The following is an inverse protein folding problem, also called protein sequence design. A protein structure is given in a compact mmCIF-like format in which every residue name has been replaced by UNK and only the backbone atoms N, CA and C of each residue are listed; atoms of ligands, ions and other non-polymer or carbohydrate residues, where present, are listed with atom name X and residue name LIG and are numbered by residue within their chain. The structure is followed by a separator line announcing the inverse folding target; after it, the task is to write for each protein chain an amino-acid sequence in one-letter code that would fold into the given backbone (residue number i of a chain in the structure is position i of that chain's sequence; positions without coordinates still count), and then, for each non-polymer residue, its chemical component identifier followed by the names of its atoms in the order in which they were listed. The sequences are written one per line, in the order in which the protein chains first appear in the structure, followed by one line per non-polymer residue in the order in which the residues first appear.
data_IF_624946727662
#
_entry.id   IF_624946727662
#
_cell.length_a   1.000
_cell.length_b   1.000
_cell.length_c   1.000
_cell.angle_alpha   90.00
_cell.angle_beta   90.00
_cell.angle_gamma   90.00
#
_symmetry.space_group_name_H-M   'P 1'
#
loop_
_entity.id
_entity.type
_entity.pdbx_description
1 polymer ?
#
# COMPACT_ATOMS: atom_id res chain seq x y z
N UNK A 1 -39.87 33.29 -66.79
CA UNK A 1 -38.59 33.60 -65.90
C UNK A 1 -37.59 32.26 -66.00
N UNK A 2 -36.50 33.19 -66.41
CA UNK A 2 -35.01 31.81 -66.71
C UNK A 2 -34.33 32.17 -65.48
N UNK A 3 -33.82 30.96 -65.30
CA UNK A 3 -32.75 30.64 -63.72
C UNK A 3 -31.39 30.70 -64.33
N UNK A 4 -30.70 31.35 -64.56
CA UNK A 4 -29.72 31.57 -64.98
C UNK A 4 -28.45 30.15 -63.92
N UNK A 5 -27.98 29.42 -64.49
CA UNK A 5 -26.87 28.31 -63.15
C UNK A 5 -25.52 29.24 -63.56
N UNK A 6 -25.21 29.95 -62.90
CA UNK A 6 -23.83 30.47 -63.09
C UNK A 6 -22.77 29.13 -63.05
N UNK A 7 -21.90 28.74 -63.50
CA UNK A 7 -20.75 27.87 -64.01
C UNK A 7 -19.46 28.61 -63.71
N UNK A 8 -19.02 28.61 -62.34
CA UNK A 8 -17.99 29.01 -61.89
C UNK A 8 -16.87 28.02 -62.32
N UNK A 9 -15.70 28.35 -63.38
CA UNK A 9 -14.96 27.49 -62.99
C UNK A 9 -13.63 27.52 -62.21
N UNK A 10 -13.76 26.61 -61.34
CA UNK A 10 -13.09 25.58 -60.23
C UNK A 10 -12.47 24.44 -60.63
N UNK A 11 -11.55 24.14 -61.10
CA UNK A 11 -10.40 22.74 -61.33
C UNK A 11 -9.92 22.37 -59.83
N UNK A 12 -10.82 22.29 -59.08
CA UNK A 12 -10.72 21.45 -57.81
C UNK A 12 -9.49 20.57 -57.98
N UNK A 13 -8.25 20.66 -57.23
CA UNK A 13 -6.78 19.96 -57.83
C UNK A 13 -7.30 19.03 -56.93
N UNK A 14 -7.10 17.78 -57.57
CA UNK A 14 -7.36 16.51 -56.68
C UNK A 14 -6.54 16.39 -55.81
N UNK A 15 -5.41 16.39 -56.26
CA UNK A 15 -4.20 16.82 -55.18
C UNK A 15 -3.94 17.27 -54.13
N UNK A 16 -4.57 18.22 -53.59
CA UNK A 16 -4.72 18.77 -53.25
C UNK A 16 -5.87 18.79 -51.89
N UNK A 17 -6.98 18.28 -52.39
CA UNK A 17 -7.83 17.95 -51.45
C UNK A 17 -7.07 15.87 -50.87
N UNK A 18 -6.56 15.57 -51.68
CA UNK A 18 -5.77 14.37 -51.08
C UNK A 18 -4.67 14.20 -50.16
N UNK A 19 -3.85 15.63 -50.22
CA UNK A 19 -2.93 15.74 -49.15
C UNK A 19 -3.35 15.96 -48.20
N UNK A 20 -4.43 17.40 -48.17
CA UNK A 20 -4.82 18.00 -46.61
C UNK A 20 -5.90 16.42 -46.19
N UNK A 21 -6.65 15.40 -46.61
CA UNK A 21 -6.82 14.76 -46.07
C UNK A 21 -5.94 13.71 -45.81
N UNK A 22 -4.87 13.23 -45.86
CA UNK A 22 -3.99 12.33 -45.29
C UNK A 22 -3.11 13.43 -44.23
N UNK A 23 -3.06 14.44 -44.56
CA UNK A 23 -2.45 15.42 -42.77
C UNK A 23 -3.46 15.23 -42.18
N UNK A 24 -4.98 15.30 -42.22
CA UNK A 24 -5.75 14.93 -41.15
C UNK A 24 -6.06 14.04 -40.62
N UNK A 25 -5.71 12.55 -41.57
CA UNK A 25 -5.54 11.08 -41.06
C UNK A 25 -4.58 11.43 -40.63
N UNK A 26 -3.87 11.51 -40.29
CA UNK A 26 -2.21 11.86 -39.61
C UNK A 26 -1.83 12.24 -38.49
N UNK A 27 -2.82 13.11 -38.27
CA UNK A 27 -2.87 14.15 -36.99
C UNK A 27 -3.91 13.85 -36.15
N UNK A 28 -5.06 13.15 -36.74
CA UNK A 28 -5.91 12.16 -35.95
C UNK A 28 -5.11 10.94 -35.10
N UNK A 29 -4.72 10.09 -36.16
CA UNK A 29 -3.51 8.92 -35.81
C UNK A 29 -2.70 9.66 -34.58
N UNK A 30 -1.74 10.43 -34.99
CA UNK A 30 -0.57 10.90 -33.95
C UNK A 30 -1.61 10.88 -32.62
N UNK A 31 -2.85 12.19 -32.82
CA UNK A 31 -3.46 12.26 -31.45
C UNK A 31 -4.22 11.24 -30.83
N UNK A 32 -4.56 9.71 -31.64
CA UNK A 32 -4.94 8.90 -30.95
C UNK A 32 -3.49 8.14 -30.24
N UNK A 33 -2.55 8.15 -30.92
CA UNK A 33 -1.49 7.13 -29.96
C UNK A 33 -0.87 7.97 -29.13
N UNK A 34 -1.17 9.32 -29.25
CA UNK A 34 -0.69 10.21 -27.97
C UNK A 34 -2.10 10.31 -26.72
N UNK A 35 -3.04 10.18 -27.04
CA UNK A 35 -3.94 9.44 -26.21
C UNK A 35 -3.63 8.24 -25.62
N UNK A 36 -3.88 7.36 -26.16
CA UNK A 36 -2.86 6.04 -26.35
C UNK A 36 -1.91 5.86 -25.09
N UNK A 37 -0.97 6.65 -25.59
CA UNK A 37 0.61 6.44 -24.61
C UNK A 37 0.22 7.52 -23.49
N UNK A 38 -0.97 8.44 -23.21
CA UNK A 38 -1.02 9.17 -21.63
C UNK A 38 -2.03 7.96 -21.09
N UNK A 39 -2.79 7.07 -21.52
CA UNK A 39 -3.78 6.27 -20.48
C UNK A 39 -2.79 4.86 -20.20
N UNK A 40 -1.50 4.64 -21.05
CA UNK A 40 -0.99 3.49 -20.77
C UNK A 40 0.41 3.80 -19.71
N UNK A 41 0.39 4.76 -19.04
CA UNK A 41 1.57 5.15 -17.83
C UNK A 41 0.77 5.17 -16.41
N UNK A 42 0.46 3.88 -16.23
CA UNK A 42 0.04 3.14 -15.03
C UNK A 42 0.14 2.02 -14.55
N UNK A 43 1.52 1.53 -15.13
CA UNK A 43 1.40 -0.48 -14.56
C UNK A 43 2.77 -0.36 -13.71
N UNK A 44 2.74 0.01 -12.49
CA UNK A 44 3.72 -0.66 -11.74
C UNK A 44 4.01 -1.01 -10.36
N UNK A 45 2.63 -0.76 -9.67
CA UNK A 45 1.98 -0.54 -8.36
C UNK A 45 0.49 -0.80 -7.51
N UNK A 46 -0.25 -2.03 -8.29
CA UNK A 46 -0.87 -1.98 -7.61
C UNK A 46 -0.95 -3.04 -6.42
N UNK A 47 -0.19 -4.09 -5.98
CA UNK A 47 -0.47 -4.86 -4.81
C UNK A 47 1.04 -4.58 -4.24
N UNK A 48 0.69 -4.55 -2.47
CA UNK A 48 1.63 -5.35 -1.80
C UNK A 48 2.71 -6.58 -2.36
N UNK A 49 3.84 -6.18 -2.42
CA UNK A 49 5.37 -7.59 -2.09
C UNK A 49 5.88 -7.12 -0.93
N UNK A 50 6.59 -8.71 -1.13
CA UNK A 50 7.76 -9.14 0.29
C UNK A 50 8.68 -8.45 -0.29
N UNK A 51 9.14 -7.65 0.52
CA UNK A 51 10.47 -6.83 1.22
C UNK A 51 10.11 -5.30 0.91
N UNK A 52 8.70 -5.20 0.60
CA UNK A 52 8.06 -3.70 -0.18
C UNK A 52 8.58 -3.07 1.68
N UNK A 53 8.11 -1.27 1.56
CA UNK A 53 8.04 -0.60 2.99
C UNK A 53 6.84 -0.06 2.68
N UNK A 54 5.91 -0.16 3.70
CA UNK A 54 4.68 0.23 3.41
C UNK A 54 4.18 1.63 5.07
N UNK A 55 3.75 2.11 4.55
CA UNK A 55 2.66 3.25 5.88
C UNK A 55 1.60 2.72 5.79
N UNK A 56 1.40 2.09 6.93
CA UNK A 56 -0.11 1.63 7.18
C UNK A 56 -0.76 2.70 7.74
N UNK A 57 -1.77 3.39 7.13
CA UNK A 57 -3.08 4.03 7.38
C UNK A 57 -4.16 3.92 7.91
N UNK A 58 -4.85 3.92 8.92
CA UNK A 58 -5.92 3.11 9.72
C UNK A 58 -6.93 4.60 8.88
N UNK A 59 -8.40 4.12 8.16
CA UNK A 59 -9.38 4.12 7.04
C UNK A 59 -10.08 5.07 8.60
N UNK A 60 -10.18 5.05 9.32
CA UNK A 60 -11.10 5.47 10.38
C UNK A 60 -10.66 7.05 10.55
N UNK A 61 -9.59 6.91 11.44
CA UNK A 61 -8.75 8.25 12.22
C UNK A 61 -8.01 9.08 10.84
N UNK A 62 -7.73 8.38 10.12
CA UNK A 62 -6.75 8.35 9.27
C UNK A 62 -4.85 8.47 9.54
N UNK A 63 -4.83 8.29 10.63
CA UNK A 63 -3.70 8.59 11.51
C UNK A 63 -2.46 7.02 10.59
N UNK A 64 -1.39 6.88 11.06
CA UNK A 64 -0.36 6.09 10.80
C UNK A 64 0.22 5.28 11.62
N UNK A 65 0.50 3.72 11.27
CA UNK A 65 0.91 2.95 12.29
C UNK A 65 2.25 3.72 12.63
N UNK A 66 3.05 3.49 13.57
CA UNK A 66 4.26 4.35 14.17
C UNK A 66 4.63 3.25 15.58
N UNK A 67 5.89 3.50 15.08
CA UNK A 67 6.91 3.35 16.80
C UNK A 67 7.49 4.19 17.14
N UNK A 68 8.47 3.65 18.13
CA UNK A 68 9.76 4.32 18.29
C UNK A 68 10.47 4.26 19.86
N UNK A 69 11.34 4.43 20.27
CA UNK A 69 12.23 4.23 21.57
C UNK A 69 11.56 4.79 22.89
N UNK A 70 10.30 4.16 23.03
CA UNK A 70 9.60 4.48 23.80
C UNK A 70 8.70 3.42 24.35
N UNK A 71 8.74 2.64 25.54
CA UNK A 71 8.28 2.00 26.27
C UNK A 71 6.97 1.76 26.93
N UNK A 72 6.12 0.91 26.53
CA UNK A 72 5.03 0.68 27.95
C UNK A 72 5.26 0.97 29.06
N UNK A 73 4.90 1.61 30.09
CA UNK A 73 4.89 1.53 31.46
C UNK A 73 4.28 0.53 32.29
N UNK A 74 3.31 -0.37 31.34
CA UNK A 74 2.27 -1.30 31.94
C UNK A 74 2.45 -2.33 31.06
N UNK A 75 1.70 -3.38 31.71
CA UNK A 75 1.31 -4.50 30.03
C UNK A 75 2.63 -5.57 30.09
N UNK A 76 3.61 -5.26 28.39
CA UNK A 76 4.52 -6.50 28.44
C UNK A 76 5.96 -5.68 28.96
N UNK A 77 5.81 -4.44 28.80
CA UNK A 77 6.89 -2.88 29.15
C UNK A 77 7.46 -3.28 28.33
N UNK A 78 7.19 -3.93 26.54
CA UNK A 78 7.72 -3.90 25.36
C UNK A 78 7.86 -2.89 24.49
N UNK A 79 8.60 -1.73 23.88
CA UNK A 79 8.29 -1.03 22.97
C UNK A 79 7.43 -0.71 22.48
N UNK A 80 6.49 0.48 22.61
CA UNK A 80 5.11 1.36 22.10
C UNK A 80 4.98 0.99 20.64
N UNK A 81 3.85 0.92 20.11
CA UNK A 81 3.09 0.83 19.04
C UNK A 81 1.64 1.99 18.93
N UNK A 82 1.63 2.97 18.20
CA UNK A 82 1.05 4.36 18.26
C UNK A 82 0.33 4.24 16.76
N UNK A 83 -0.26 5.26 16.92
CA UNK A 83 -0.46 6.04 15.28
C UNK A 83 -0.63 7.24 15.32
N UNK A 84 -0.20 7.87 14.15
CA UNK A 84 0.54 9.26 14.34
C UNK A 84 -0.52 10.02 13.36
N UNK A 85 -0.94 11.54 13.15
CA UNK A 85 -1.46 12.01 12.08
C UNK A 85 0.25 12.28 10.83
N UNK A 86 1.05 12.75 11.21
CA UNK A 86 2.28 13.26 10.90
C UNK A 86 2.31 12.52 9.41
N UNK A 87 2.23 12.33 8.31
CA UNK A 87 2.26 11.93 7.32
C UNK A 87 3.72 11.13 6.38
N UNK A 88 4.87 11.99 6.71
CA UNK A 88 6.08 12.17 6.52
C UNK A 88 7.07 11.17 7.72
N UNK A 89 6.53 11.15 9.27
CA UNK A 89 7.58 10.62 9.93
C UNK A 89 7.98 9.29 9.73
N UNK A 90 9.58 9.18 9.22
CA UNK A 90 10.44 7.78 9.16
C UNK A 90 9.93 6.53 10.01
N UNK A 91 9.61 6.57 11.08
CA UNK A 91 9.24 5.77 12.41
C UNK A 91 7.67 5.35 11.91
N UNK A 92 6.94 5.69 10.51
CA UNK A 92 5.97 5.02 10.43
C UNK A 92 5.83 3.99 9.08
N UNK A 93 7.37 4.02 8.89
CA UNK A 93 7.46 2.50 7.66
C UNK A 93 8.08 1.73 8.32
N UNK A 94 6.75 0.61 7.51
CA UNK A 94 6.92 -0.74 8.62
C UNK A 94 7.62 -1.98 6.47
N UNK A 95 8.67 -2.41 6.93
CA UNK A 95 8.51 -3.40 5.91
C UNK A 95 7.89 -4.87 5.79
N UNK A 96 7.78 -5.11 5.08
CA UNK A 96 6.66 -6.72 5.09
C UNK A 96 7.18 -8.33 4.46
N UNK A 97 7.79 -8.40 5.67
CA UNK A 97 8.41 -10.35 5.72
C UNK A 97 7.40 -11.15 5.72
N UNK A 98 8.38 -12.09 4.80
CA UNK A 98 7.30 -13.57 5.09
C UNK A 98 6.90 -14.06 6.87
N UNK A 99 6.27 -14.57 7.14
CA UNK A 99 5.56 -14.99 8.44
C UNK A 99 7.05 -16.09 9.07
N UNK A 100 6.97 -16.70 10.13
CA UNK A 100 7.88 -17.30 10.93
C UNK A 100 8.04 -18.81 10.14
N UNK A 101 9.36 -19.23 10.07
CA UNK A 101 9.00 -20.74 8.81
C UNK A 101 8.41 -20.53 7.53
N UNK A 102 7.88 -19.31 6.97
CA UNK A 102 7.10 -19.15 6.10
C UNK A 102 8.72 -18.85 4.60
N UNK A 103 7.77 -18.69 3.94
CA UNK A 103 8.75 -18.41 2.54
C UNK A 103 8.19 -16.94 1.38
N UNK A 104 8.48 -16.22 0.87
CA UNK A 104 8.38 -14.78 0.35
C UNK A 104 9.64 -14.17 0.03
N UNK A 105 9.42 -14.34 -1.33
CA UNK A 105 10.85 -13.58 -2.15
C UNK A 105 10.15 -12.66 -2.16
N UNK A 106 11.52 -12.05 -2.01
CA UNK A 106 11.59 -10.34 -2.27
C UNK A 106 10.73 -9.82 -3.78
N UNK A 107 9.78 -8.87 -3.89
CA UNK A 107 9.34 -8.50 -5.08
C UNK A 107 7.49 -10.13 -5.29
N UNK A 108 7.54 -10.59 -5.24
CA UNK A 108 6.62 -11.38 -4.82
C UNK A 108 4.97 -10.59 -4.00
N UNK A 109 3.84 -10.71 -4.68
CA UNK A 109 2.77 -10.54 -4.23
C UNK A 109 2.40 -10.82 -3.03
N UNK A 110 1.48 -10.31 -2.38
CA UNK A 110 1.52 -10.34 -1.01
C UNK A 110 -0.22 -11.31 -1.03
N UNK A 111 -0.42 -12.83 -0.91
CA UNK A 111 -1.73 -13.07 -0.64
C UNK A 111 -2.56 -12.77 -0.16
N UNK A 112 -4.00 -12.28 -0.49
CA UNK A 112 -4.98 -12.77 0.62
C UNK A 112 -5.49 -13.77 1.73
N UNK A 113 -5.33 -13.82 2.58
CA UNK A 113 -5.25 -14.98 3.71
C UNK A 113 -3.93 -15.43 3.98
N UNK A 114 -2.90 -14.74 3.55
CA UNK A 114 -1.42 -15.32 4.09
C UNK A 114 -0.89 -14.86 5.29
N UNK A 115 0.49 -15.24 5.70
CA UNK A 115 1.22 -14.83 7.43
C UNK A 115 1.79 -14.12 6.52
N UNK A 116 2.32 -12.76 7.28
CA UNK A 116 2.91 -11.74 6.97
C UNK A 116 3.98 -11.31 8.44
N UNK A 117 5.06 -10.98 8.37
CA UNK A 117 5.65 -9.94 9.62
C UNK A 117 5.78 -8.21 9.36
N UNK A 118 5.27 -7.64 10.21
CA UNK A 118 5.94 -6.38 10.12
C UNK A 118 6.65 -5.98 10.64
N UNK A 119 8.07 -5.48 9.84
CA UNK A 119 8.86 -4.78 10.55
C UNK A 119 9.25 -3.79 10.82
N UNK A 120 9.77 -2.76 11.94
CA UNK A 120 9.40 -1.45 12.32
C UNK A 120 10.99 -1.40 11.69
N UNK A 121 11.22 -0.21 10.54
CA UNK A 121 12.20 0.21 9.81
C UNK A 121 13.55 0.64 10.86
N UNK A 122 13.02 1.76 11.77
CA UNK A 122 14.24 2.40 12.13
C UNK A 122 14.41 1.89 13.59
N UNK A 123 13.82 0.89 14.30
CA UNK A 123 14.43 0.11 15.83
C UNK A 123 14.57 -1.47 15.33
N UNK A 124 14.15 -1.82 14.07
CA UNK A 124 14.24 -3.58 13.61
C UNK A 124 13.20 -4.02 14.31
N UNK A 125 12.50 -4.02 15.11
CA UNK A 125 11.66 -4.67 16.39
C UNK A 125 10.27 -5.20 14.94
N UNK A 126 9.58 -6.29 15.27
CA UNK A 126 8.72 -6.61 14.88
C UNK A 126 7.14 -6.30 15.43
N UNK A 127 6.19 -5.73 14.68
CA UNK A 127 4.59 -5.69 15.26
C UNK A 127 4.26 -7.34 15.70
N UNK A 128 4.26 -6.71 17.08
CA UNK A 128 4.13 -7.81 17.97
C UNK A 128 2.08 -7.90 18.78
N UNK A 129 2.02 -8.91 18.98
CA UNK A 129 0.54 -9.06 19.91
C UNK A 129 0.71 -10.07 20.92
N UNK A 130 0.21 -10.12 22.04
CA UNK A 130 0.36 -11.38 22.90
C UNK A 130 -0.71 -10.97 24.16
N UNK A 131 -0.97 -12.20 25.06
CA UNK A 131 -2.28 -12.10 26.24
C UNK A 131 -1.84 -11.42 27.40
N UNK A 132 -1.50 -9.62 26.65
CA UNK A 132 -1.46 -8.40 27.56
C UNK A 132 -2.55 -7.85 27.69
N UNK A 133 -3.44 -7.21 28.41
CA UNK A 133 -4.34 -5.32 28.27
C UNK A 133 -3.68 -5.00 27.97
N UNK A 134 -3.87 -3.54 26.65
CA UNK A 134 -3.99 -2.22 26.28
C UNK A 134 -3.32 -1.64 27.53
N UNK A 135 -2.42 -0.36 27.22
CA UNK A 135 -2.25 0.40 28.35
C UNK A 135 -3.04 1.37 28.48
N UNK A 136 -4.03 1.70 27.73
CA UNK A 136 -5.54 2.78 28.13
C UNK A 136 -6.91 2.23 28.07
N UNK A 137 -7.03 0.92 27.04
CA UNK A 137 -8.51 0.08 26.64
C UNK A 137 -7.78 -0.95 27.31
N UNK A 138 -8.54 -1.41 28.45
CA UNK A 138 -8.24 -2.62 29.37
C UNK A 138 -8.78 -3.78 28.81
N UNK A 139 -10.18 -3.60 28.47
CA UNK A 139 -10.53 -4.57 27.29
C UNK A 139 -10.04 -5.28 26.20
N UNK A 140 -9.21 -4.66 25.65
CA UNK A 140 -8.21 -4.83 24.49
C UNK A 140 -7.16 -5.16 24.48
N UNK A 141 -6.86 -5.85 23.83
CA UNK A 141 -5.00 -6.38 23.58
C UNK A 141 -4.00 -5.62 23.56
N UNK A 142 -2.94 -5.61 24.18
CA UNK A 142 -1.63 -4.77 23.70
C UNK A 142 -1.45 -5.14 22.61
N UNK A 143 -1.05 -4.01 21.80
CA UNK A 143 0.28 -4.29 20.74
C UNK A 143 1.34 -3.41 20.19
N UNK A 144 2.44 -4.27 20.91
CA UNK A 144 3.53 -4.25 20.79
C UNK A 144 4.75 -3.93 19.63
N UNK A 145 5.65 -3.04 19.92
CA UNK A 145 6.99 -3.82 19.04
C UNK A 145 7.98 -4.30 19.58
N UNK A 146 8.21 -5.91 19.53
CA UNK A 146 9.03 -7.52 19.99
C UNK A 146 10.34 -7.02 19.00
N UNK A 147 11.06 -7.39 19.93
CA UNK A 147 12.52 -8.25 19.19
C UNK A 147 13.42 -7.28 18.19
N UNK A 148 13.96 -8.09 17.54
CA UNK A 148 14.82 -7.47 16.48
C UNK A 148 15.63 -8.57 15.84
N UNK A 149 16.47 -9.52 16.73
CA UNK A 149 16.95 -10.36 16.24
C UNK A 149 16.73 -11.81 16.55
N UNK A 150 15.47 -11.23 17.72
CA UNK A 150 14.12 -12.49 17.94
C UNK A 150 13.13 -12.55 17.36
N UNK A 151 12.30 -13.10 17.22
CA UNK A 151 10.95 -13.26 16.45
C UNK A 151 10.25 -14.57 16.99
N UNK A 152 9.13 -14.40 17.20
CA UNK A 152 8.12 -15.48 17.59
C UNK A 152 6.78 -15.84 17.15
N UNK A 153 5.92 -16.47 16.84
CA UNK A 153 4.37 -16.63 16.76
C UNK A 153 3.64 -14.99 16.48
N UNK A 154 3.92 -14.87 17.43
CA UNK A 154 3.29 -13.04 18.07
C UNK A 154 3.32 -12.53 17.37
N UNK A 155 4.45 -12.20 16.18
CA UNK A 155 4.91 -11.72 15.25
C UNK A 155 4.10 -11.62 13.76
N UNK A 156 3.40 -12.89 13.81
CA UNK A 156 2.46 -13.19 12.07
C UNK A 156 1.69 -12.56 12.55
N UNK A 157 0.72 -11.85 11.21
CA UNK A 157 -0.61 -11.51 10.86
C UNK A 157 -0.83 -12.07 9.84
N UNK A 158 -2.19 -12.38 9.83
CA UNK A 158 -2.77 -13.02 8.72
C UNK A 158 -3.78 -11.49 7.86
N UNK A 159 -3.04 -11.13 6.59
CA UNK A 159 -3.41 -10.22 5.76
C UNK A 159 -4.97 -10.56 5.43
N UNK A 160 -6.25 -9.88 6.14
CA UNK A 160 -7.56 -10.27 5.43
C UNK A 160 -8.15 -9.01 4.90
N UNK A 161 -8.23 -9.81 3.65
CA UNK A 161 -8.43 -9.12 2.02
C UNK A 161 -9.86 -9.65 1.22
N UNK A 162 -10.12 -8.93 0.38
CA UNK A 162 -10.64 -9.38 -0.56
C UNK A 162 -10.66 -10.35 -1.94
N UNK A 163 -10.03 -9.58 -2.33
CA UNK A 163 -9.06 -10.08 -3.69
C UNK A 163 -7.79 -11.36 -2.94
N UNK A 164 -7.52 -11.79 -4.43
CA UNK A 164 -6.63 -12.61 -4.41
C UNK A 164 -5.14 -12.40 -3.74
N UNK A 165 -5.33 -10.88 -3.49
CA UNK A 165 -3.65 -10.13 -3.06
C UNK A 165 -4.13 -9.17 -2.60
N UNK A 166 -3.06 -8.77 -1.77
CA UNK A 166 -3.30 -7.18 -1.36
C UNK A 166 -2.92 -6.35 -1.97
N UNK A 167 -3.78 -5.48 -2.45
CA UNK A 167 -4.07 -4.62 -3.64
C UNK A 167 -3.87 -3.17 -2.48
N UNK A 168 -2.62 -2.34 -2.99
CA UNK A 168 -2.29 -1.09 -2.46
C UNK A 168 -3.19 0.13 -1.93
N UNK A 169 -4.62 0.28 -3.25
CA UNK A 169 -5.25 1.23 -3.11
C UNK A 169 -6.51 0.45 -1.84
N UNK A 170 -6.98 -0.87 -2.03
CA UNK A 170 -7.33 -1.47 -0.90
C UNK A 170 -7.45 -1.24 0.40
N UNK A 171 -8.49 -1.28 1.22
CA UNK A 171 -8.07 -1.62 2.96
C UNK A 171 -8.10 -3.30 3.14
N UNK A 172 -7.46 -3.68 4.16
CA UNK A 172 -7.54 -4.57 5.02
C UNK A 172 -6.96 -4.36 6.31
N UNK A 173 -7.65 -5.78 6.62
CA UNK A 173 -7.64 -6.10 7.84
C UNK A 173 -6.23 -7.03 8.18
N UNK A 174 -5.54 -7.09 9.71
CA UNK A 174 -4.14 -7.53 9.74
C UNK A 174 -5.03 -8.55 11.06
N UNK A 175 -5.14 -9.53 10.85
CA UNK A 175 -5.37 -10.37 11.98
C UNK A 175 -4.24 -10.91 12.82
N UNK A 176 -4.13 -10.93 13.95
CA UNK A 176 -3.07 -11.25 14.78
C UNK A 176 -3.05 -13.26 14.27
N UNK A 177 -2.01 -13.81 14.46
CA UNK A 177 -1.88 -15.73 14.43
C UNK A 177 -2.70 -16.29 15.63
N UNK A 178 -1.56 -16.06 16.66
CA UNK A 178 -2.38 -16.90 17.75
C UNK A 178 -2.98 -16.37 18.19
N UNK A 179 -4.02 -14.86 18.42
CA UNK A 179 -4.79 -14.64 19.20
C UNK A 179 -5.91 -14.32 18.68
N UNK A 180 -6.09 -14.46 17.21
CA UNK A 180 -7.31 -14.08 16.31
C UNK A 180 -7.54 -13.17 16.47
N UNK A 181 -7.43 -11.80 17.36
CA UNK A 181 -7.94 -10.65 17.00
C UNK A 181 -7.26 -9.50 16.17
N UNK A 182 -7.93 -8.63 15.60
CA UNK A 182 -7.61 -7.28 14.62
C UNK A 182 -6.48 -6.23 15.03
N UNK A 183 -5.74 -6.16 14.05
CA UNK A 183 -5.10 -5.03 14.73
C UNK A 183 -5.85 -3.38 14.47
N UNK A 184 -6.18 -2.64 15.45
CA UNK A 184 -6.92 -1.54 15.26
C UNK A 184 -6.46 -0.20 16.06
N UNK A 185 -7.21 0.87 16.06
CA UNK A 185 -7.41 2.09 16.62
C UNK A 185 -8.19 2.11 18.04
N UNK A 186 -7.70 2.06 18.59
CA UNK A 186 -8.95 2.30 20.16
C UNK A 186 -9.66 3.39 19.84
N UNK A 187 -9.21 4.60 19.62
CA UNK A 187 -9.82 5.57 19.85
C UNK A 187 -9.12 6.64 21.00
N UNK A 188 -8.29 6.27 21.78
CA UNK A 188 -7.92 6.86 22.68
C UNK A 188 -6.65 7.46 22.39
N UNK A 189 -5.67 8.52 22.99
CA UNK A 189 -4.79 9.29 22.38
C UNK A 189 -3.95 9.34 24.30
N UNK A 190 -2.68 8.79 23.77
CA UNK A 190 -1.75 9.21 24.85
C UNK A 190 -1.31 10.33 25.48
N UNK A 191 -0.85 11.05 26.67
CA UNK A 191 -0.69 12.00 27.52
C UNK A 191 0.90 12.37 27.13
N UNK A 192 2.07 12.86 27.88
CA UNK A 192 3.21 12.66 27.63
C UNK A 192 3.93 11.42 28.14
N UNK A 193 4.66 11.07 27.59
CA UNK A 193 5.60 12.01 26.76
C UNK A 193 5.10 11.72 25.25
N UNK A 194 4.59 10.80 25.08
CA UNK A 194 3.92 10.78 23.11
C UNK A 194 2.48 11.61 22.82
N UNK A 195 2.18 12.68 23.58
CA UNK A 195 0.96 13.48 23.53
C UNK A 195 0.55 13.28 22.09
N UNK A 196 -0.82 12.68 22.15
CA UNK A 196 -1.86 13.14 20.79
C UNK A 196 -1.68 12.21 20.11
N UNK A 197 -0.43 10.84 20.62
CA UNK A 197 0.02 10.01 19.52
C UNK A 197 -1.38 8.45 19.71
N UNK A 198 -2.40 7.97 19.07
CA UNK A 198 -3.60 7.38 19.21
C UNK A 198 -2.83 6.20 19.50
N UNK A 199 -3.71 5.50 20.60
CA UNK A 199 -3.29 3.90 21.09
C UNK A 199 -3.56 2.90 20.26
N UNK A 200 -3.12 1.96 19.44
CA UNK A 200 -3.01 0.87 18.92
C UNK A 200 -3.56 -0.44 19.84
N UNK A 201 -4.37 -1.04 19.29
CA UNK A 201 -4.59 -2.14 19.78
C UNK A 201 -5.25 -3.30 19.13
N UNK A 202 -5.20 -4.46 19.67
CA UNK A 202 -5.78 -5.62 19.10
C UNK A 202 -7.41 -6.12 19.53
N UNK A 203 -8.33 -6.30 18.79
CA UNK A 203 -9.82 -6.20 18.93
C UNK A 203 -10.24 -7.57 18.57
N UNK A 204 -11.35 -8.07 19.20
CA UNK A 204 -11.90 -9.34 18.95
C UNK A 204 -12.73 -9.33 17.65
N UNK A 205 -13.65 -8.15 17.80
CA UNK A 205 -14.77 -8.04 16.59
C UNK A 205 -13.77 -6.87 15.84
N UNK A 206 -13.67 -7.71 14.45
CA UNK A 206 -13.51 -6.76 13.32
C UNK A 206 -14.89 -5.50 13.18
N UNK A 207 -14.33 -4.21 13.50
CA UNK A 207 -14.91 -2.93 12.80
C UNK A 207 -14.43 -2.25 11.99
N UNK A 208 -14.62 -0.90 11.37
CA UNK A 208 -13.80 0.53 10.82
C UNK A 208 -12.70 0.60 11.28
N UNK A 209 -12.51 0.57 12.95
CA UNK A 209 -11.64 1.02 13.35
C UNK A 209 -9.80 0.14 12.94
N UNK A 210 -10.59 -1.40 12.66
CA UNK A 210 -9.39 -2.24 12.36
C UNK A 210 -8.96 -2.24 10.95
N UNK A 211 -9.88 -1.56 10.09
CA UNK A 211 -9.55 -1.21 8.35
C UNK A 211 -7.92 -0.21 8.42
N UNK A 212 -7.08 -0.69 7.83
CA UNK A 212 -6.05 -0.14 7.37
C UNK A 212 -6.11 -0.18 5.71
N UNK A 213 -5.24 0.74 5.22
CA UNK A 213 -4.83 0.82 3.94
C UNK A 213 -3.29 1.52 4.25
N UNK A 214 -2.82 0.65 2.75
CA UNK A 214 -1.92 1.21 2.41
C UNK A 214 -0.94 2.77 2.34
N UNK A 215 -0.84 3.78 2.70
CA UNK A 215 -0.07 4.90 1.90
C UNK A 215 1.01 4.93 1.61
N UNK A 216 1.59 5.89 1.35
CA UNK A 216 2.67 6.46 0.39
C UNK A 216 3.95 5.76 1.27
N UNK A 217 4.40 4.95 0.05
CA UNK A 217 5.60 3.64 0.92
C UNK A 217 6.36 3.72 -0.90
N UNK A 218 7.63 3.41 -0.41
CA UNK A 218 8.59 3.58 -1.44
C UNK A 218 8.78 2.00 -2.19
N UNK A 219 8.25 1.72 -3.62
CA UNK A 219 8.18 0.59 -3.87
C UNK A 219 9.74 0.04 -4.39
N UNK A 220 10.07 -1.29 -3.72
CA UNK A 220 11.13 -2.27 -4.22
C UNK A 220 10.72 -2.22 -5.78
N UNK A 221 11.24 -1.89 -7.06
CA UNK A 221 10.98 -1.99 -8.09
C UNK A 221 11.90 -3.04 -8.63
N UNK A 222 11.63 -4.35 -8.68
CA UNK A 222 12.09 -5.61 -9.39
C UNK A 222 12.76 -5.15 -10.89
N UNK A 223 13.88 -4.75 -11.00
CA UNK A 223 14.74 -4.65 -11.98
C UNK A 223 14.23 -6.15 -12.51
N UNK A 224 13.32 -6.62 -13.20
CA UNK A 224 13.72 -7.57 -14.28
C UNK A 224 14.87 -7.60 -15.23
N UNK A 225 15.94 -8.09 -14.80
CA UNK A 225 16.95 -8.48 -15.85
C UNK A 225 16.47 -9.40 -16.45
N UNK A 226 15.91 -8.98 -17.41
CA UNK A 226 15.80 -10.15 -18.77
C UNK A 226 16.99 -10.39 -19.22
N UNK A 227 17.46 -11.28 -18.29
CA UNK A 227 18.68 -12.34 -19.16
C UNK A 227 18.24 -12.34 -20.58
N UNK A 228 18.36 -11.82 -21.69
CA UNK A 228 18.12 -11.89 -23.35
C UNK A 228 19.70 -11.84 -23.37
N UNK A 229 20.57 -12.73 -23.17
CA UNK A 229 22.38 -13.44 -24.10
C UNK A 229 22.16 -14.62 -24.00
N UNK A 230 21.44 -15.31 -24.95
CA UNK A 230 21.33 -16.86 -25.80
C UNK A 230 20.95 -16.62 -26.74
N UNK A 231 20.49 -16.23 -28.15
CA UNK A 231 20.41 -16.34 -29.54
C UNK A 231 20.56 -15.27 -30.43
N UNK A 232 22.31 -15.55 -30.96
CA UNK A 232 22.92 -14.84 -31.59
C UNK A 232 23.26 -16.02 -32.48
N UNK A 233 22.96 -16.05 -33.44
CA UNK A 233 23.18 -17.16 -34.97
C UNK A 233 25.16 -17.53 -34.75
#
# INVERSE_FOLDING_TARGET
MRIAIYKENGYFNSNSVEVSIKMFLKFLVLSILYFVTLNTSQTHDEFVTCGSVVKLKNNQEGVRLHSHDVKYGSGSGQQSVTAVEDGDDVNSHWQVLAAIKGNCKRGEPVKCNSKIRLKHLTTGCHLHSHLFAAPLTKEDQEVSCFGNTESDSGDNWMVVCSNDVWLRKNAVKLKHEDTGKFLAISGKQYGRPINGQYEVVAISTSKNAALWKTAEGTCVVVHFQKNMEHYRL
#
